data_IF_908769037130
#
_entry.id   IF_908769037130
#
_cell.length_a   1.000
_cell.length_b   1.000
_cell.length_c   1.000
_cell.angle_alpha   90.00
_cell.angle_beta   90.00
_cell.angle_gamma   90.00
#
_symmetry.space_group_name_H-M   'P 1'
#
loop_
_entity.id
_entity.type
_entity.pdbx_description
1 polymer ?
#
# COMPACT_ATOMS: atom_id res chain seq x y z
N UNK A 1 17.83 6.88 -2.62
CA UNK A 1 15.90 7.42 -2.41
C UNK A 1 15.65 6.06 -3.11
N UNK A 2 14.80 5.34 -2.49
CA UNK A 2 13.80 4.68 -3.56
C UNK A 2 12.67 4.50 -3.15
N UNK A 3 11.24 4.85 -4.25
CA UNK A 3 10.27 4.85 -3.90
C UNK A 3 9.30 3.79 -5.48
N UNK A 4 9.02 2.60 -4.86
CA UNK A 4 8.74 1.82 -5.82
C UNK A 4 6.96 1.24 -5.25
N UNK A 5 6.24 1.25 -6.63
CA UNK A 5 4.89 0.73 -6.44
C UNK A 5 4.40 -0.64 -7.16
N UNK A 6 4.34 -1.66 -6.54
CA UNK A 6 4.42 -2.77 -7.17
C UNK A 6 2.64 -2.83 -7.30
N UNK A 7 2.85 -2.98 -8.83
CA UNK A 7 0.75 -3.02 -8.61
C UNK A 7 0.79 -4.52 -9.97
N UNK A 8 -0.63 -4.99 -9.28
CA UNK A 8 -0.68 -6.48 -10.27
C UNK A 8 -1.91 -7.32 -9.60
N UNK A 9 -2.68 -7.92 -10.45
CA UNK A 9 -3.54 -8.39 -9.81
C UNK A 9 -3.69 -9.60 -9.01
N UNK A 10 -5.10 -9.79 -8.20
CA UNK A 10 -4.67 -10.80 -6.95
C UNK A 10 -4.31 -12.20 -7.24
N UNK A 11 -3.60 -12.53 -6.61
CA UNK A 11 -2.76 -13.94 -7.32
C UNK A 11 -1.23 -13.76 -8.07
N UNK A 12 -0.78 -12.37 -8.42
CA UNK A 12 0.40 -12.52 -9.06
C UNK A 12 1.75 -12.40 -8.46
N UNK A 13 1.78 -12.37 -7.41
CA UNK A 13 3.08 -12.47 -6.78
C UNK A 13 3.06 -10.71 -5.88
N UNK A 14 2.29 -10.13 -5.89
CA UNK A 14 2.71 -8.33 -5.42
C UNK A 14 3.16 -8.34 -4.24
N UNK A 15 2.36 -9.15 -2.90
CA UNK A 15 2.65 -9.04 -1.95
C UNK A 15 3.94 -9.85 -1.69
N UNK A 16 4.40 -10.81 -2.25
CA UNK A 16 5.47 -11.54 -2.05
C UNK A 16 6.85 -10.96 -2.50
N UNK A 17 6.76 -10.05 -3.73
CA UNK A 17 7.83 -9.25 -3.97
C UNK A 17 7.84 -7.98 -3.40
N UNK A 18 6.56 -7.60 -2.91
CA UNK A 18 7.19 -6.34 -1.97
C UNK A 18 7.61 -6.58 -1.27
N UNK A 19 7.06 -7.51 -0.24
CA UNK A 19 8.24 -7.62 1.12
C UNK A 19 9.39 -8.18 0.74
N UNK A 20 9.95 -8.82 0.07
CA UNK A 20 10.93 -9.49 -0.48
C UNK A 20 11.72 -7.58 -0.89
N UNK A 21 11.85 -6.53 -1.51
CA UNK A 21 11.80 -5.57 -1.72
C UNK A 21 12.09 -4.48 -0.64
N UNK A 22 11.00 -4.53 0.19
CA UNK A 22 11.31 -3.65 1.48
C UNK A 22 11.64 -4.47 2.04
N UNK A 23 12.72 -5.92 2.56
CA UNK A 23 13.44 -6.16 3.01
C UNK A 23 14.92 -5.59 2.68
N UNK A 24 15.18 -6.26 1.78
CA UNK A 24 16.47 -5.85 0.69
C UNK A 24 16.70 -4.00 0.74
N UNK A 25 15.61 -3.62 0.84
CA UNK A 25 15.99 -1.94 0.64
C UNK A 25 15.75 -1.56 2.44
N UNK A 26 15.61 -2.46 3.19
CA UNK A 26 15.50 -1.50 4.29
C UNK A 26 14.31 -0.71 5.02
N UNK A 27 13.26 -0.38 3.64
CA UNK A 27 12.28 0.47 3.88
C UNK A 27 10.66 -0.07 3.95
N UNK A 28 10.11 1.12 4.55
CA UNK A 28 8.37 0.20 4.72
C UNK A 28 7.93 0.24 3.40
N UNK A 29 7.26 -0.97 3.86
CA UNK A 29 6.11 -1.22 3.08
C UNK A 29 4.77 -1.09 3.42
N UNK A 30 3.70 -0.63 2.35
CA UNK A 30 2.42 -0.29 2.57
C UNK A 30 1.83 -1.20 1.60
N UNK A 31 0.92 -2.27 2.28
CA UNK A 31 0.11 -2.89 1.27
C UNK A 31 -1.37 -2.03 1.52
N UNK A 32 -2.01 -1.72 -0.12
CA UNK A 32 -3.05 -0.75 -0.17
C UNK A 32 -4.56 -1.38 0.82
N UNK A 33 -4.36 -2.86 0.68
CA UNK A 33 -5.61 -3.47 1.34
C UNK A 33 -5.69 -2.92 2.85
N UNK A 34 -4.47 -2.39 3.37
CA UNK A 34 -4.89 -2.04 4.96
C UNK A 34 -5.44 -0.31 4.99
N UNK A 35 -5.88 0.45 3.74
CA UNK A 35 -6.15 1.37 3.92
C UNK A 35 -7.15 1.73 3.12
N UNK A 36 -7.38 0.82 1.85
CA UNK A 36 -8.67 0.53 1.00
C UNK A 36 -10.03 0.45 1.69
N UNK A 37 -10.30 -0.39 2.78
CA UNK A 37 -10.97 -1.21 4.29
C UNK A 37 -11.23 -0.77 4.87
N UNK A 38 -12.31 -0.19 5.95
CA UNK A 38 -12.46 0.18 7.21
C UNK A 38 -11.99 -1.06 8.13
N UNK A 39 -11.03 -0.37 8.93
CA UNK A 39 -10.57 -1.73 10.01
C UNK A 39 -11.92 -1.88 11.17
N UNK A 40 -12.23 -3.27 10.99
CA UNK A 40 -13.06 -3.86 12.41
C UNK A 40 -14.69 -3.19 11.62
N UNK A 41 -15.16 -3.51 10.36
CA UNK A 41 -16.29 -3.35 10.00
C UNK A 41 -16.94 -4.93 10.11
N UNK A 42 -17.81 -5.02 10.59
CA UNK A 42 -18.87 -6.11 10.05
C UNK A 42 -18.99 -6.54 8.99
N UNK A 43 -19.15 -5.65 8.29
CA UNK A 43 -19.35 -6.34 6.33
C UNK A 43 -17.48 -5.08 5.74
N UNK A 44 -17.11 -5.89 4.98
CA UNK A 44 -16.38 -5.10 4.24
C UNK A 44 -16.25 -3.71 3.63
N UNK A 45 -16.48 -2.90 4.08
CA UNK A 45 -16.57 -1.31 3.86
C UNK A 45 -15.73 -0.83 3.14
N UNK A 46 -15.60 -0.24 2.20
CA UNK A 46 -15.02 0.48 1.35
C UNK A 46 -14.23 1.79 2.16
N UNK A 47 -13.04 2.31 2.94
CA UNK A 47 -13.05 3.72 3.16
C UNK A 47 -13.23 4.71 2.26
N UNK A 48 -13.22 5.62 2.49
CA UNK A 48 -13.25 7.23 1.63
C UNK A 48 -12.42 7.30 0.89
N UNK A 49 -12.54 7.57 -0.15
CA UNK A 49 -11.34 7.97 -1.45
C UNK A 49 -10.06 9.02 -0.25
N UNK A 50 -10.85 10.03 0.21
CA UNK A 50 -10.27 11.42 0.69
C UNK A 50 -9.39 10.42 1.95
N UNK A 51 -9.86 9.27 3.02
CA UNK A 51 -9.52 9.27 3.78
C UNK A 51 -7.75 8.17 3.33
N UNK A 52 -8.22 7.61 2.44
CA UNK A 52 -7.36 6.37 2.02
C UNK A 52 -6.20 7.39 1.11
N UNK A 53 -6.47 8.28 0.80
CA UNK A 53 -5.49 9.08 0.46
C UNK A 53 -4.60 9.70 1.31
N UNK A 54 -5.42 10.78 2.24
CA UNK A 54 -4.19 10.85 3.41
C UNK A 54 -3.39 9.59 4.07
N UNK A 55 -3.83 8.59 4.28
CA UNK A 55 -3.10 7.85 4.83
C UNK A 55 -2.02 7.33 3.77
N UNK A 56 -2.17 7.43 2.53
CA UNK A 56 -1.09 7.23 1.58
C UNK A 56 0.23 8.40 1.17
N UNK A 57 -0.42 9.83 1.74
CA UNK A 57 0.49 10.92 1.81
C UNK A 57 1.03 10.80 2.56
N UNK A 58 0.48 10.34 4.49
CA UNK A 58 1.08 10.88 5.23
C UNK A 58 2.60 9.58 5.43
N UNK A 59 2.01 8.36 5.02
CA UNK A 59 2.77 7.47 4.41
C UNK A 59 4.05 7.02 4.01
N UNK A 60 3.43 8.44 2.96
CA UNK A 60 5.18 8.66 1.81
C UNK A 60 5.71 9.99 1.82
N UNK A 61 5.40 10.46 3.56
CA UNK A 61 6.24 11.73 3.98
C UNK A 61 6.93 11.31 5.23
N UNK A 62 6.00 9.97 5.60
CA UNK A 62 6.96 9.34 6.93
C UNK A 62 8.74 9.05 6.70
N UNK A 63 8.96 8.63 5.46
CA UNK A 63 10.37 8.23 5.26
C UNK A 63 10.36 8.58 3.48
N UNK A 64 11.56 8.93 3.18
CA UNK A 64 12.43 8.55 2.14
C UNK A 64 12.23 7.56 1.09
N UNK A 65 12.39 6.49 1.63
CA UNK A 65 12.45 5.19 0.96
C UNK A 65 11.36 4.57 1.63
N UNK A 66 10.71 3.70 0.26
CA UNK A 66 9.25 2.60 1.09
C UNK A 66 8.71 2.13 -0.52
N UNK A 67 8.01 1.25 -0.15
CA UNK A 67 7.15 0.07 -0.73
C UNK A 67 5.96 0.29 -0.84
N UNK A 68 5.19 0.65 -1.74
CA UNK A 68 3.63 0.23 -1.82
C UNK A 68 3.59 -0.86 -2.89
N UNK A 69 2.47 -1.65 -2.33
CA UNK A 69 2.09 -2.96 -3.21
C UNK A 69 0.26 -2.80 -3.08
N UNK A 70 -0.29 -2.96 -4.44
CA UNK A 70 -1.68 -3.16 -4.70
C UNK A 70 -2.06 -3.23 -5.99
N UNK A 71 -3.87 -3.10 -5.95
CA UNK A 71 -4.20 -3.32 -7.55
C UNK A 71 -5.09 -2.06 -7.57
N UNK A 72 -5.50 -0.86 -6.20
CA UNK A 72 -6.22 0.13 -6.46
C UNK A 72 -5.72 1.00 -7.33
N UNK A 73 -6.30 0.78 -8.49
CA UNK A 73 -5.36 2.40 -9.18
C UNK A 73 -5.72 3.40 -9.59
N UNK A 74 -7.17 3.83 -9.00
CA UNK A 74 -7.79 5.21 -7.83
C UNK A 74 -6.89 5.34 -7.10
N UNK A 75 -6.27 4.89 -6.06
CA UNK A 75 -5.28 5.50 -5.11
C UNK A 75 -4.05 5.63 -5.40
N UNK A 76 -3.36 5.13 -6.82
CA UNK A 76 -1.97 5.11 -6.64
C UNK A 76 -1.71 6.46 -7.68
#
# INVERSE_FOLDING_TARGET
MHRVVIFGNSGSGKSTLAMARSASLGCPLLDLDTIAWEAGAETPTRRSPEASRSAIHDFVHSAESWVIEGCYADLL
#
